data_IF_671368676807
#
_entry.id   IF_671368676807
#
_cell.length_a   1.000
_cell.length_b   1.000
_cell.length_c   1.000
_cell.angle_alpha   90.00
_cell.angle_beta   90.00
_cell.angle_gamma   90.00
#
_symmetry.space_group_name_H-M   'P 1'
#
loop_
_entity.id
_entity.type
_entity.pdbx_description
1 polymer ?
#
# COMPACT_ATOMS: atom_id res chain seq x y z
N UNK A 1 15.54 5.74 -17.27
CA UNK A 1 15.78 6.56 -16.02
C UNK A 1 14.38 6.94 -16.09
N UNK A 2 14.19 8.27 -16.56
CA UNK A 2 12.83 9.04 -16.79
C UNK A 2 11.63 8.08 -16.34
N UNK A 3 11.72 6.97 -17.24
CA UNK A 3 9.91 6.29 -17.30
C UNK A 3 10.45 5.55 -15.63
N UNK A 4 10.86 5.19 -15.21
CA UNK A 4 10.96 4.77 -13.83
C UNK A 4 11.04 5.49 -12.35
N UNK A 5 11.46 6.87 -12.98
CA UNK A 5 11.07 7.72 -11.83
C UNK A 5 9.51 8.12 -11.94
N UNK A 6 8.77 8.99 -12.94
CA UNK A 6 7.59 8.62 -13.07
C UNK A 6 6.53 7.57 -13.00
N UNK A 7 7.17 6.53 -12.58
CA UNK A 7 6.14 5.33 -12.10
C UNK A 7 6.27 5.09 -10.97
N UNK A 8 7.62 5.30 -10.57
CA UNK A 8 7.78 5.16 -8.96
C UNK A 8 6.71 6.48 -8.55
N UNK A 9 7.44 7.55 -8.79
CA UNK A 9 6.73 9.05 -8.18
C UNK A 9 4.51 8.68 -8.44
N UNK A 10 4.07 8.00 -9.58
CA UNK A 10 3.04 7.66 -9.79
C UNK A 10 2.40 6.68 -8.39
N UNK A 11 3.26 5.67 -8.08
CA UNK A 11 3.36 4.60 -6.81
C UNK A 11 3.10 5.47 -5.84
N UNK A 12 3.92 5.86 -5.89
CA UNK A 12 4.12 6.79 -3.88
C UNK A 12 2.97 7.79 -4.13
N UNK A 13 2.94 9.02 -5.03
CA UNK A 13 1.88 9.63 -4.79
C UNK A 13 0.22 9.09 -4.57
N UNK A 14 0.17 7.85 -5.57
CA UNK A 14 -1.44 7.20 -5.26
C UNK A 14 -1.26 6.37 -3.92
N UNK A 15 -0.19 5.91 -3.73
CA UNK A 15 -0.25 5.39 -2.36
C UNK A 15 -0.07 6.16 -0.77
N UNK A 16 0.27 7.87 -1.29
CA UNK A 16 0.31 8.70 -0.27
C UNK A 16 -1.29 9.11 -0.07
N UNK A 17 -1.84 8.96 -0.98
CA UNK A 17 -3.37 9.52 -1.08
C UNK A 17 -4.54 8.87 -0.06
N UNK A 18 -4.21 7.29 -0.68
CA UNK A 18 -4.47 6.59 0.68
C UNK A 18 -4.42 6.01 1.71
N UNK A 19 -3.27 6.06 1.99
CA UNK A 19 -2.20 6.39 3.35
C UNK A 19 -3.20 7.35 4.32
N UNK A 20 -3.47 8.51 3.46
CA UNK A 20 -3.63 9.89 4.20
C UNK A 20 -5.58 9.29 4.42
N UNK A 21 -6.51 8.94 3.22
CA UNK A 21 -7.61 8.69 3.46
C UNK A 21 -7.67 7.95 4.29
N UNK A 22 -6.71 6.72 4.46
CA UNK A 22 -7.04 5.34 5.57
C UNK A 22 -6.94 5.60 7.25
N UNK A 23 -6.12 6.98 6.97
CA UNK A 23 -5.62 7.81 8.46
C UNK A 23 -6.76 8.40 8.83
N UNK A 24 -7.53 8.87 7.92
CA UNK A 24 -8.51 9.89 8.28
C UNK A 24 -10.37 9.07 8.94
N UNK A 25 -10.08 8.04 8.26
CA UNK A 25 -10.99 7.30 8.24
C UNK A 25 -10.61 6.45 9.60
N UNK A 26 -8.99 6.17 10.60
CA UNK A 26 -8.94 5.29 11.39
C UNK A 26 -9.28 6.37 12.48
N UNK A 27 -8.85 7.56 12.02
CA UNK A 27 -8.95 8.79 13.46
C UNK A 27 -10.86 9.06 13.74
N UNK A 28 -11.35 8.87 12.76
CA UNK A 28 -12.83 8.94 13.45
C UNK A 28 -13.18 7.91 13.90
N UNK A 29 -12.70 6.86 13.34
CA UNK A 29 -12.90 4.98 13.98
C UNK A 29 -12.76 5.26 15.26
N UNK A 30 -11.19 6.05 15.62
CA UNK A 30 -10.75 6.00 17.34
C UNK A 30 -12.00 6.64 17.92
N UNK A 31 -12.33 7.88 17.23
CA UNK A 31 -12.95 8.63 17.86
C UNK A 31 -14.57 8.07 18.95
N UNK A 32 -15.02 7.41 17.99
CA UNK A 32 -16.37 6.41 18.01
C UNK A 32 -15.79 5.24 19.26
N UNK A 33 -14.52 4.55 19.04
CA UNK A 33 -14.42 3.32 19.67
C UNK A 33 -14.03 4.08 21.28
N UNK A 34 -13.74 4.84 21.30
CA UNK A 34 -13.08 5.62 22.65
C UNK A 34 -14.57 5.41 23.36
N UNK A 35 -15.27 6.04 22.90
CA UNK A 35 -16.85 6.20 23.97
C UNK A 35 -16.84 5.19 24.30
N UNK A 36 -17.02 3.88 23.59
CA UNK A 36 -17.54 2.36 23.68
C UNK A 36 -16.88 1.22 24.32
N UNK A 37 -15.39 1.16 24.55
CA UNK A 37 -14.64 0.26 24.70
C UNK A 37 -14.00 0.56 26.25
N UNK A 38 -13.82 -0.04 27.15
CA UNK A 38 -12.90 -0.03 28.55
C UNK A 38 -11.39 0.12 27.80
N UNK A 39 -10.78 0.93 28.31
CA UNK A 39 -8.99 1.04 27.49
C UNK A 39 -8.51 -0.05 28.57
N UNK A 40 -7.93 -1.12 27.39
CA UNK A 40 -6.95 -1.90 27.76
C UNK A 40 -5.42 -1.98 26.95
N UNK A 41 -4.74 -1.72 27.55
CA UNK A 41 -3.11 -2.04 27.15
C UNK A 41 -3.13 -2.80 25.75
N UNK A 42 -3.61 -4.34 25.75
CA UNK A 42 -4.20 -4.74 24.74
C UNK A 42 -4.74 -4.39 23.52
N UNK A 43 -6.09 -3.69 24.23
CA UNK A 43 -6.81 -3.49 23.17
C UNK A 43 -6.51 -2.02 22.59
N UNK A 44 -5.61 -1.25 23.30
CA UNK A 44 -5.00 -0.32 22.09
C UNK A 44 -4.06 -0.60 21.40
N UNK A 45 -3.48 -1.66 21.49
CA UNK A 45 -1.79 -2.24 20.80
C UNK A 45 -2.83 -2.94 19.47
N UNK A 46 -4.17 -3.81 19.65
CA UNK A 46 -4.50 -3.80 18.60
C UNK A 46 -5.30 -3.34 17.68
N UNK A 47 -6.55 -2.20 18.48
CA UNK A 47 -7.02 -1.57 17.46
C UNK A 47 -5.61 -0.62 16.79
N UNK A 48 -4.48 0.00 17.40
CA UNK A 48 -3.65 0.71 16.46
C UNK A 48 -2.72 -0.28 15.53
N UNK A 49 -2.31 -1.45 16.04
CA UNK A 49 -1.89 -2.67 14.47
C UNK A 49 -2.71 -2.72 13.21
N UNK A 50 -4.20 -2.60 13.70
CA UNK A 50 -5.10 -2.42 12.34
C UNK A 50 -5.02 -1.01 11.53
N UNK A 51 -4.17 -0.05 12.02
CA UNK A 51 -4.34 1.50 11.26
C UNK A 51 -4.43 1.25 9.52
N UNK A 52 -3.53 0.15 9.14
CA UNK A 52 -2.99 -0.02 8.25
C UNK A 52 -4.69 -1.12 7.12
N UNK A 53 -4.89 -1.58 7.67
CA UNK A 53 -5.92 -2.46 7.31
C UNK A 53 -6.80 -1.58 6.34
N UNK A 54 -7.97 -0.67 6.69
CA UNK A 54 -8.34 -0.03 5.72
C UNK A 54 -7.75 0.35 4.03
N UNK A 55 -6.28 0.83 4.57
CA UNK A 55 -5.39 1.17 3.30
C UNK A 55 -5.15 -0.49 2.50
N UNK A 56 -4.99 -1.51 2.97
CA UNK A 56 -4.60 -2.42 2.50
C UNK A 56 -6.49 -3.30 1.66
N UNK A 57 -7.95 -2.86 2.16
CA UNK A 57 -8.56 -2.96 1.69
C UNK A 57 -8.88 -2.07 0.84
N UNK A 58 -8.36 -0.77 0.52
CA UNK A 58 -8.43 -0.05 -0.48
C UNK A 58 -7.72 -0.48 -1.64
N UNK A 59 -6.53 -0.55 -1.36
CA UNK A 59 -5.88 -0.97 -2.87
C UNK A 59 -6.64 -2.89 -3.34
N UNK A 60 -6.97 -3.25 -2.71
CA UNK A 60 -7.27 -4.32 -3.13
C UNK A 60 -8.67 -4.44 -3.82
N UNK A 61 -9.48 -3.36 -3.63
CA UNK A 61 -11.13 -2.85 -3.94
C UNK A 61 -10.39 -1.80 -5.57
N UNK A 62 -9.35 -1.51 -5.56
CA UNK A 62 -8.72 -0.73 -6.52
C UNK A 62 -8.18 -1.70 -7.37
N UNK A 63 -7.52 -2.68 -7.03
CA UNK A 63 -6.79 -3.73 -7.82
C UNK A 63 -8.05 -4.44 -8.60
N UNK A 64 -9.46 -5.20 -8.11
CA UNK A 64 -10.78 -5.56 -8.80
C UNK A 64 -11.53 -4.57 -9.17
N UNK A 65 -10.99 -3.72 -9.21
CA UNK A 65 -11.98 -2.20 -9.92
C UNK A 65 -11.42 -1.84 -11.48
N UNK A 66 -9.68 -2.24 -11.36
CA UNK A 66 -9.14 -1.71 -12.39
C UNK A 66 -9.66 -2.02 -14.22
N UNK A 67 -10.65 -3.04 -14.16
CA UNK A 67 -11.44 -2.97 -15.50
C UNK A 67 -13.01 -1.90 -15.58
N UNK A 68 -13.22 -1.62 -14.79
CA UNK A 68 -14.37 -0.90 -14.32
C UNK A 68 -14.16 0.58 -14.45
N UNK A 69 -12.93 1.44 -13.72
CA UNK A 69 -12.57 2.65 -13.24
C UNK A 69 -11.45 3.23 -14.06
N UNK A 70 -11.85 2.95 -15.62
CA UNK A 70 -10.83 3.50 -16.19
C UNK A 70 -11.20 5.10 -16.49
N UNK A 71 -12.20 5.68 -15.62
CA UNK A 71 -12.64 7.10 -15.60
C UNK A 71 -12.27 7.86 -14.45
N UNK A 72 -11.52 6.58 -13.57
CA UNK A 72 -11.10 8.15 -12.53
C UNK A 72 -9.78 8.09 -12.79
N UNK A 73 -9.80 9.69 -12.08
CA UNK A 73 -8.40 10.90 -12.51
C UNK A 73 -6.91 10.25 -12.43
N UNK A 74 -6.92 8.85 -11.74
CA UNK A 74 -5.94 8.50 -11.67
C UNK A 74 -5.33 7.33 -13.56
N UNK A 75 -6.12 7.29 -13.90
CA UNK A 75 -5.86 5.90 -14.81
C UNK A 75 -5.55 6.79 -16.10
N UNK A 76 -6.08 8.17 -16.37
CA UNK A 76 -6.65 8.66 -17.23
C UNK A 76 -5.11 9.54 -17.98
N UNK A 77 -3.78 9.89 -17.06
CA UNK A 77 -2.42 10.25 -17.37
C UNK A 77 -1.68 9.32 -16.90
N UNK A 78 -1.86 8.27 -16.97
CA UNK A 78 -0.74 7.03 -16.68
C UNK A 78 -0.27 6.21 -17.94
N UNK A 79 1.78 6.33 -17.77
CA UNK A 79 2.14 5.68 -18.92
C UNK A 79 1.45 3.79 -18.94
N UNK A 80 1.26 3.99 -17.65
CA UNK A 80 1.19 2.72 -17.33
C UNK A 80 0.15 1.69 -17.73
N UNK A 81 -0.41 0.26 -18.25
CA UNK A 81 -1.33 -0.01 -18.46
C UNK A 81 -2.06 -0.35 -17.62
N UNK A 82 -3.62 -0.74 -17.45
CA UNK A 82 -4.28 -1.16 -16.18
C UNK A 82 -4.49 -2.62 -15.90
N UNK A 83 -3.59 -3.18 -16.66
CA UNK A 83 -3.36 -4.59 -16.18
C UNK A 83 -2.36 -4.74 -15.44
N UNK A 84 -1.11 -3.41 -15.24
CA UNK A 84 0.07 -3.45 -14.78
C UNK A 84 -0.01 -2.75 -13.15
N UNK A 85 -1.32 -1.79 -13.47
CA UNK A 85 -1.74 -1.02 -12.17
C UNK A 85 -2.43 -2.35 -11.62
N UNK A 86 -2.85 -3.17 -11.77
CA UNK A 86 -3.75 -4.11 -11.19
C UNK A 86 -3.21 -5.31 -9.94
N UNK A 87 -1.99 -5.78 -11.16
CA UNK A 87 -0.67 -5.87 -9.99
C UNK A 87 -0.32 -4.86 -9.61
N UNK A 88 0.04 -3.92 -9.42
CA UNK A 88 0.37 -3.32 -8.97
C UNK A 88 -0.44 -2.86 -6.86
N UNK A 89 -1.74 -2.96 -7.05
CA UNK A 89 -2.62 -2.64 -6.36
C UNK A 89 -2.15 -3.78 -5.12
N UNK A 90 -2.22 -5.17 -6.21
CA UNK A 90 -2.19 -6.29 -5.14
C UNK A 90 -1.32 -6.26 -4.97
N UNK A 91 0.17 -5.79 -5.48
CA UNK A 91 1.22 -5.92 -4.37
C UNK A 91 1.69 -4.54 -3.11
N UNK A 92 0.42 -3.70 -3.60
CA UNK A 92 0.46 -2.62 -2.35
C UNK A 92 -0.18 -3.19 -1.37
N UNK A 93 -1.35 -4.06 -1.38
CA UNK A 93 -2.52 -4.35 -0.41
C UNK A 93 -1.65 -5.47 -0.04
N UNK A 94 -1.06 -6.32 -0.48
CA UNK A 94 -0.34 -7.37 0.07
C UNK A 94 0.97 -6.96 1.11
N UNK A 95 1.96 -5.44 0.71
CA UNK A 95 2.20 -5.30 1.41
C UNK A 95 1.80 -4.07 2.67
N UNK A 96 0.19 -3.63 2.59
CA UNK A 96 -0.32 -3.26 3.55
C UNK A 96 -0.29 -4.13 4.41
N UNK A 97 -0.81 -5.14 3.64
CA UNK A 97 -1.80 -6.36 4.98
C UNK A 97 -0.41 -7.22 5.57
N UNK A 98 1.13 -7.16 4.74
CA UNK A 98 1.99 -7.80 5.53
C UNK A 98 2.72 -6.82 6.92
N UNK A 99 2.39 -5.12 6.64
CA UNK A 99 2.56 -4.27 8.08
C UNK A 99 1.34 -4.60 9.08
N UNK A 100 0.35 -4.94 8.79
CA UNK A 100 -0.80 -4.97 9.62
C UNK A 100 -0.43 -6.34 10.36
N UNK A 101 -0.34 -7.67 9.94
CA UNK A 101 0.16 -9.14 10.43
C UNK A 101 1.71 -8.65 11.03
N UNK A 102 2.54 -8.16 10.70
CA UNK A 102 3.73 -8.08 11.40
C UNK A 102 3.73 -7.17 13.16
N UNK A 103 2.87 -6.17 12.67
CA UNK A 103 2.62 -5.33 14.21
C UNK A 103 1.43 -5.70 14.91
N UNK A 104 0.45 -6.87 14.17
CA UNK A 104 -0.24 -7.63 15.24
C UNK A 104 0.38 -8.91 16.06
N UNK A 105 1.23 -9.78 15.32
CA UNK A 105 2.15 -10.60 15.82
C UNK A 105 3.31 -9.90 16.72
N UNK A 106 3.47 -8.72 16.59
CA UNK A 106 4.48 -8.05 17.37
C UNK A 106 3.64 -7.34 18.80
N UNK A 107 2.62 -6.75 19.16
CA UNK A 107 1.38 -7.24 20.00
C UNK A 107 1.64 -7.61 20.33
N UNK A 108 1.41 -9.33 20.75
CA UNK A 108 1.03 -10.28 20.85
C UNK A 108 2.52 -10.76 21.46
N UNK A 109 4.02 -10.42 21.25
CA UNK A 109 5.16 -11.29 21.27
C UNK A 109 6.07 -10.28 21.89
N UNK A 110 5.87 -9.06 21.63
CA UNK A 110 7.01 -7.87 22.25
C UNK A 110 6.36 -6.67 23.32
N UNK A 111 7.53 -6.52 24.25
CA UNK A 111 7.42 -5.02 24.87
C UNK A 111 6.56 -4.08 24.32
N UNK A 112 6.04 -3.28 24.70
CA UNK A 112 5.40 -2.32 24.66
C UNK A 112 6.48 -0.75 23.64
N UNK A 113 7.49 -0.86 23.82
CA UNK A 113 8.01 0.29 23.68
C UNK A 113 8.70 -0.50 22.08
N UNK A 114 9.02 -1.78 22.51
CA UNK A 114 9.56 -2.86 20.94
C UNK A 114 8.41 -2.79 19.73
N UNK A 115 7.41 -2.77 20.02
CA UNK A 115 6.32 -2.60 19.74
C UNK A 115 5.88 -0.92 19.21
N UNK A 116 6.08 -0.85 19.53
CA UNK A 116 5.89 0.83 19.51
C UNK A 116 7.20 1.75 18.08
N UNK A 117 8.40 1.32 18.24
CA UNK A 117 9.39 1.07 17.38
C UNK A 117 9.24 0.53 16.44
N UNK A 118 8.82 -0.96 16.39
CA UNK A 118 8.29 -1.73 15.11
C UNK A 118 7.44 -1.09 14.34
N UNK A 119 5.97 -0.02 14.79
CA UNK A 119 5.02 0.55 14.13
C UNK A 119 5.50 1.25 13.70
N UNK A 120 6.32 2.54 14.03
CA UNK A 120 7.15 3.63 13.73
C UNK A 120 7.66 3.67 12.44
N UNK A 121 8.51 2.57 12.65
CA UNK A 121 9.76 2.04 11.80
C UNK A 121 9.70 1.21 10.57
N UNK A 122 8.76 0.09 10.82
CA UNK A 122 8.49 -0.47 9.71
C UNK A 122 7.05 -0.09 8.66
N UNK A 123 6.19 0.49 8.98
CA UNK A 123 5.72 1.53 7.19
C UNK A 123 6.86 2.10 6.26
N UNK A 124 7.23 2.82 6.36
CA UNK A 124 7.68 3.63 6.01
C UNK A 124 9.10 2.66 4.59
N UNK A 125 9.94 2.11 5.48
CA UNK A 125 10.96 1.49 4.34
C UNK A 125 9.98 0.02 3.91
N UNK A 126 9.06 -0.72 4.07
CA UNK A 126 7.97 -1.33 3.35
C UNK A 126 7.75 -0.75 2.41
N UNK A 127 7.23 0.00 2.26
CA UNK A 127 6.97 0.86 1.01
C UNK A 127 7.45 1.44 0.55
N UNK A 128 8.23 2.21 1.00
CA UNK A 128 9.53 2.49 -0.25
C UNK A 128 10.50 1.19 -0.85
N UNK A 129 10.30 0.19 -0.16
CA UNK A 129 11.22 -1.08 -1.01
C UNK A 129 10.43 -1.64 -1.62
N UNK A 130 9.05 -2.08 -1.08
CA UNK A 130 8.07 -2.37 -2.13
C UNK A 130 7.37 -1.64 -3.37
N UNK A 131 7.95 -0.15 -3.59
CA UNK A 131 8.05 0.60 -4.48
C UNK A 131 8.46 0.74 -5.42
N UNK A 132 10.04 0.86 -4.98
CA UNK A 132 10.99 0.41 -5.65
C UNK A 132 10.79 -1.00 -6.29
N UNK A 133 10.88 -2.01 -5.60
CA UNK A 133 10.75 -3.72 -6.34
C UNK A 133 9.34 -3.11 -7.54
N UNK A 134 8.22 -2.60 -7.31
CA UNK A 134 6.89 -2.60 -8.36
C UNK A 134 7.63 -1.45 -9.60
N UNK A 135 8.16 -0.83 -9.02
CA UNK A 135 8.33 0.10 -10.30
C UNK A 135 9.49 -0.73 -11.33
N UNK A 136 10.68 -0.83 -10.91
CA UNK A 136 11.50 -1.89 -11.18
C UNK A 136 10.70 -3.03 -11.93
N UNK A 137 9.60 -3.73 -11.88
CA UNK A 137 9.35 -4.36 -12.25
C UNK A 137 8.60 -4.04 -13.14
N UNK A 138 7.58 -3.18 -13.21
CA UNK A 138 7.24 -2.14 -14.51
C UNK A 138 7.54 -1.95 -15.34
N UNK A 139 9.17 -1.41 -15.02
CA UNK A 139 9.97 -0.92 -16.74
C UNK A 139 10.71 -1.66 -16.95
N UNK A 140 10.51 -3.26 -16.34
CA UNK A 140 11.63 -4.41 -16.93
C UNK A 140 10.21 -5.40 -18.05
N UNK A 141 9.36 -5.18 -17.65
CA UNK A 141 8.48 -5.53 -18.65
C UNK A 141 7.57 -4.85 -19.65
N UNK A 142 8.61 -4.08 -20.77
CA UNK A 142 8.33 -3.48 -22.18
C UNK A 142 8.22 -4.64 -22.89
N UNK A 143 7.14 -4.85 -23.70
CA UNK A 143 7.13 -5.79 -24.88
C UNK A 143 7.98 -5.55 -25.59
N UNK A 144 8.07 -3.85 -26.13
CA UNK A 144 9.58 -3.66 -27.10
C UNK A 144 10.67 -4.35 -26.83
N UNK A 145 10.95 -4.60 -25.32
CA UNK A 145 12.67 -5.65 -25.51
C UNK A 145 12.11 -7.10 -25.93
N UNK A 146 10.95 -7.66 -26.08
CA UNK A 146 10.43 -9.45 -26.41
C UNK A 146 10.37 -9.30 -27.88
N UNK A 147 10.46 -8.41 -29.12
CA UNK A 147 10.58 -8.26 -30.40
C UNK A 147 11.82 -8.87 -30.80
N UNK A 148 12.32 -10.01 -31.36
CA UNK A 148 13.73 -10.27 -31.97
C UNK A 148 13.54 -8.74 -33.26
N UNK A 149 14.60 -8.59 -32.85
CA UNK A 149 15.29 -7.43 -33.76
C UNK A 149 15.78 -8.03 -35.56
N UNK A 150 14.76 -8.62 -36.07
CA UNK A 150 14.68 -8.31 -37.30
C UNK A 150 15.51 -7.71 -38.39
N UNK A 151 16.60 -7.58 -38.16
CA UNK A 151 17.22 -6.93 -38.70
C UNK A 151 17.10 -7.63 -40.34
N UNK A 152 17.43 -6.12 -41.36
CA UNK A 152 17.39 -6.92 -42.82
C UNK A 152 18.70 -7.27 -43.18
#
# INVERSE_FOLDING_TARGET
MIKFVLVFWSIVWRSLVIIMLSAGITWGLSELLHSLFVQSEFSIKFRLSLTFLPAAFMFAILAMRTNGFRNLLFEQRSVISSAKWRQTYVGLAACAFSIVAISCIAALTTSTDTWFALRALLPLPLFVLFGVGLAIWQTLDDPADRLPKSGP
#
